data_IF_103055866870
#
_entry.id   IF_103055866870
#
_cell.length_a   1.000
_cell.length_b   1.000
_cell.length_c   1.000
_cell.angle_alpha   90.00
_cell.angle_beta   90.00
_cell.angle_gamma   90.00
#
_symmetry.space_group_name_H-M   'P 1'
#
loop_
_entity.id
_entity.type
_entity.pdbx_description
1 polymer ?
#
# COMPACT_ATOMS: atom_id res chain seq x y z
N UNK A 1 -5.36 7.88 -9.95
CA UNK A 1 -4.28 6.91 -10.95
C UNK A 1 -4.07 7.05 -12.50
N UNK A 2 -3.10 7.58 -12.66
CA UNK A 2 -2.95 7.46 -14.07
C UNK A 2 -2.50 6.59 -14.59
N UNK A 3 -3.01 6.08 -15.91
CA UNK A 3 -2.86 4.46 -16.61
C UNK A 3 -2.22 4.65 -17.73
N UNK A 4 -1.19 6.06 -18.55
CA UNK A 4 -1.46 5.98 -19.66
C UNK A 4 -0.11 5.05 -19.97
N UNK A 5 0.73 4.40 -19.09
CA UNK A 5 1.62 3.52 -18.68
C UNK A 5 1.33 2.15 -18.27
N UNK A 6 0.08 2.04 -18.31
CA UNK A 6 -0.40 0.68 -17.11
C UNK A 6 -1.50 0.24 -18.30
N UNK A 7 -0.82 -1.18 -18.38
CA UNK A 7 -1.48 -2.08 -19.43
C UNK A 7 -2.60 -2.98 -18.85
N UNK A 8 -2.52 -3.30 -17.85
CA UNK A 8 -3.56 -4.13 -17.51
C UNK A 8 -4.19 -3.75 -15.55
N UNK A 9 -4.96 -4.45 -15.26
CA UNK A 9 -5.17 -5.14 -13.99
C UNK A 9 -4.43 -5.40 -12.81
N UNK A 10 -3.37 -5.93 -13.10
CA UNK A 10 -2.28 -6.76 -12.22
C UNK A 10 -1.41 -5.68 -12.24
N UNK A 11 -0.97 -5.00 -13.39
CA UNK A 11 -0.26 -3.35 -13.28
C UNK A 11 -0.18 -2.32 -12.57
N UNK A 12 -1.35 -2.16 -12.47
CA UNK A 12 -2.18 -1.13 -11.37
C UNK A 12 -1.90 -1.39 -9.76
N UNK A 13 -2.59 -2.74 -9.38
CA UNK A 13 -2.57 -3.24 -8.41
C UNK A 13 -0.80 -3.10 -7.81
N UNK A 14 0.38 -2.71 -8.72
CA UNK A 14 1.61 -2.85 -8.74
C UNK A 14 2.18 -1.62 -8.26
N UNK A 15 1.05 -0.98 -8.96
CA UNK A 15 1.36 0.61 -8.90
C UNK A 15 0.62 1.36 -7.79
N UNK A 16 -0.31 0.60 -7.47
CA UNK A 16 -1.07 0.83 -6.72
C UNK A 16 -0.70 0.54 -5.22
N UNK A 17 -0.62 -0.82 -4.68
CA UNK A 17 -0.26 -1.11 -3.15
C UNK A 17 1.49 -1.29 -3.48
N UNK A 18 2.11 -0.97 -2.08
CA UNK A 18 1.36 -0.65 -0.76
C UNK A 18 1.07 1.20 -0.73
N UNK A 19 1.89 1.74 -1.06
CA UNK A 19 1.22 3.71 -1.31
C UNK A 19 0.05 3.50 -1.15
N UNK A 20 -1.14 3.01 -1.53
CA UNK A 20 -2.58 3.21 -1.22
C UNK A 20 -3.04 3.40 0.16
N UNK A 21 -2.03 2.19 1.30
CA UNK A 21 -2.02 2.30 2.26
C UNK A 21 -1.48 3.18 2.78
N UNK A 22 -0.38 3.83 2.60
CA UNK A 22 0.10 4.95 3.27
C UNK A 22 -1.04 6.05 2.92
N UNK A 23 -1.01 6.39 1.76
CA UNK A 23 -2.70 7.24 1.21
C UNK A 23 -3.62 7.04 2.15
N UNK A 24 -4.26 6.38 2.34
CA UNK A 24 -5.33 5.91 3.30
C UNK A 24 -4.91 6.59 4.74
N UNK A 25 -3.83 6.49 5.44
CA UNK A 25 -3.46 6.91 6.40
C UNK A 25 -3.06 8.32 6.91
N UNK A 26 -2.58 8.94 5.59
CA UNK A 26 -2.53 9.78 5.47
C UNK A 26 -3.96 11.10 5.88
N UNK A 27 -4.50 10.63 5.28
CA UNK A 27 -5.77 10.91 5.01
C UNK A 27 -7.11 10.94 6.65
N UNK A 28 -6.86 9.43 7.08
CA UNK A 28 -7.82 9.54 7.74
C UNK A 28 -6.89 9.87 9.27
N UNK A 29 -5.82 9.23 9.96
CA UNK A 29 -5.28 9.54 10.79
C UNK A 29 -4.94 10.79 11.09
N UNK A 30 -5.86 11.54 12.78
CA UNK A 30 -5.37 12.60 12.46
C UNK A 30 -3.52 12.99 12.62
N UNK A 31 -2.92 13.91 13.06
CA UNK A 31 -1.77 13.91 12.26
C UNK A 31 -0.76 13.70 13.73
N UNK A 32 -1.40 13.64 15.38
CA UNK A 32 -0.35 13.53 16.24
C UNK A 32 -0.33 12.09 16.68
N UNK A 33 -1.03 11.26 15.72
CA UNK A 33 -1.27 9.72 15.79
C UNK A 33 -0.52 8.78 14.67
N UNK A 34 -0.02 9.83 14.01
CA UNK A 34 1.00 9.32 12.48
C UNK A 34 2.40 8.84 12.94
N UNK A 35 3.00 7.66 13.76
CA UNK A 35 4.37 6.92 13.36
C UNK A 35 4.17 6.43 12.31
N UNK A 36 6.11 6.33 12.07
CA UNK A 36 6.03 5.50 10.95
C UNK A 36 6.60 4.29 11.15
N UNK A 37 7.18 4.14 12.52
CA UNK A 37 7.76 2.50 12.58
C UNK A 37 6.69 1.99 13.07
N UNK A 38 5.55 2.30 13.46
CA UNK A 38 4.15 1.58 14.07
C UNK A 38 3.36 1.59 12.76
N UNK A 39 2.64 2.61 11.26
CA UNK A 39 3.09 1.97 10.37
C UNK A 39 3.35 1.12 9.59
N UNK A 40 4.76 1.17 9.45
CA UNK A 40 5.76 0.36 9.05
C UNK A 40 5.65 -1.14 10.04
N UNK A 41 5.16 -1.27 11.05
CA UNK A 41 4.41 -2.59 11.68
C UNK A 41 3.54 -2.97 10.82
N UNK A 42 2.43 -2.11 11.15
CA UNK A 42 1.09 -2.66 10.51
C UNK A 42 0.73 -2.84 9.40
N UNK A 43 1.88 -1.91 8.67
CA UNK A 43 1.73 -2.58 6.50
C UNK A 43 2.01 -4.01 6.84
N UNK A 44 2.62 -4.49 7.69
CA UNK A 44 3.79 -6.09 7.08
C UNK A 44 2.67 -6.67 6.98
N UNK A 45 1.44 -6.57 8.54
CA UNK A 45 0.69 -7.72 8.51
C UNK A 45 -0.57 -6.78 7.51
N UNK A 46 -0.62 -5.76 6.80
CA UNK A 46 -1.34 -5.88 5.64
C UNK A 46 -1.19 -6.47 4.53
N UNK A 47 -0.04 -6.56 4.13
CA UNK A 47 0.68 -7.02 3.23
C UNK A 47 0.79 -8.70 3.24
N UNK A 48 0.62 -9.23 4.31
CA UNK A 48 0.17 -11.08 4.16
C UNK A 48 -1.41 -10.75 3.59
N UNK A 49 -2.19 -9.57 4.50
CA UNK A 49 -3.51 -10.08 3.84
C UNK A 49 -3.59 -9.66 2.67
N UNK A 50 -2.60 -8.59 1.64
CA UNK A 50 -3.08 -8.73 0.16
C UNK A 50 -2.32 -10.13 -0.44
N UNK A 51 -1.43 -10.66 0.34
CA UNK A 51 -1.04 -11.65 -0.59
C UNK A 51 -1.78 -12.74 -0.61
N UNK A 52 -2.50 -12.75 0.29
CA UNK A 52 -4.04 -14.24 0.72
C UNK A 52 -5.26 -13.91 -0.77
N UNK A 53 -5.15 -11.86 -0.68
CA UNK A 53 -6.08 -11.87 -2.03
C UNK A 53 -5.72 -12.25 -3.02
N UNK A 54 -4.54 -12.26 -3.25
CA UNK A 54 -4.27 -12.45 -4.47
C UNK A 54 -3.89 -11.06 -5.09
N UNK A 55 -3.42 -9.97 -4.29
CA UNK A 55 -3.31 -8.43 -4.42
C UNK A 55 -1.43 -8.38 -5.70
N UNK A 56 -1.64 -7.98 -6.42
CA UNK A 56 0.24 -7.72 -7.29
C UNK A 56 0.45 -6.97 -6.59
N UNK A 57 0.38 -6.59 -4.98
CA UNK A 57 1.37 -5.19 -4.76
C UNK A 57 3.01 -5.35 -4.75
N UNK A 58 3.51 -4.23 -4.57
CA UNK A 58 4.95 -4.18 -4.62
C UNK A 58 5.57 -4.41 -3.55
N UNK A 59 6.64 -5.39 -3.65
CA UNK A 59 7.36 -5.65 -2.06
C UNK A 59 8.30 -4.40 -1.79
N UNK A 60 8.19 -3.89 -0.18
CA UNK A 60 8.67 -3.26 0.09
C UNK A 60 9.91 -3.88 0.09
N UNK A 61 11.44 -3.23 -0.13
CA UNK A 61 12.76 -3.45 0.05
C UNK A 61 13.04 -2.60 1.21
N UNK A 62 14.07 -3.57 2.22
CA UNK A 62 14.35 -2.84 3.71
C UNK A 62 15.57 -1.71 3.60
#
# INVERSE_FOLDING_TARGET
MWTEYIADYRHVEYMAFPRLAALAESVWTPAERKDYGDFRGRLSTHLERLAILDVNYRKPTD
#
